data_IF_252945042484
#
_entry.id   IF_252945042484
#
_cell.length_a   1.000
_cell.length_b   1.000
_cell.length_c   1.000
_cell.angle_alpha   90.00
_cell.angle_beta   90.00
_cell.angle_gamma   90.00
#
_symmetry.space_group_name_H-M   'P 1'
#
loop_
_entity.id
_entity.type
_entity.pdbx_description
1 polymer ?
#
# COMPACT_ATOMS: atom_id res chain seq x y z
N UNK A 1 -52.60 47.86 -15.50
CA UNK A 1 -52.69 48.59 -14.38
C UNK A 1 -51.96 47.96 -12.98
N UNK A 2 -50.67 49.29 -13.18
CA UNK A 2 -50.73 51.15 -12.31
C UNK A 2 -50.05 49.73 -11.01
N UNK A 3 -49.21 50.37 -10.23
CA UNK A 3 -48.04 51.58 -10.12
C UNK A 3 -47.36 51.45 -8.86
N UNK A 4 -45.88 51.75 -9.30
CA UNK A 4 -45.17 51.91 -8.26
C UNK A 4 -45.58 53.57 -7.44
N UNK A 5 -44.79 53.62 -5.97
CA UNK A 5 -43.85 54.05 -5.74
C UNK A 5 -42.66 53.97 -4.65
N UNK A 6 -41.28 54.19 -4.89
CA UNK A 6 -40.50 55.38 -4.49
C UNK A 6 -40.45 56.21 -3.23
N UNK A 7 -39.17 56.45 -2.62
CA UNK A 7 -38.86 57.01 -2.13
C UNK A 7 -38.36 56.74 -0.35
N UNK A 8 -37.73 56.94 0.56
CA UNK A 8 -36.32 58.16 0.28
C UNK A 8 -35.01 58.20 1.19
N UNK A 9 -33.86 58.11 0.48
CA UNK A 9 -33.12 58.43 1.78
C UNK A 9 -33.37 58.64 3.23
N UNK A 10 -32.12 58.29 3.80
CA UNK A 10 -31.12 58.79 4.92
C UNK A 10 -29.89 58.61 5.37
N UNK A 11 -29.08 59.92 4.99
CA UNK A 11 -27.79 59.72 4.97
C UNK A 11 -27.41 60.08 6.50
N UNK A 12 -26.24 59.05 7.12
CA UNK A 12 -25.29 60.08 7.82
C UNK A 12 -23.99 58.68 8.41
N UNK A 13 -23.32 59.92 8.37
CA UNK A 13 -21.77 60.14 8.97
C UNK A 13 -21.37 59.09 10.20
N UNK A 14 -20.60 58.52 10.45
CA UNK A 14 -20.13 57.95 11.79
C UNK A 14 -18.64 57.33 11.80
N UNK A 15 -17.76 58.02 11.64
CA UNK A 15 -16.53 57.93 11.82
C UNK A 15 -16.14 57.24 13.35
N UNK A 16 -15.16 55.67 12.91
CA UNK A 16 -14.58 55.20 14.18
C UNK A 16 -13.63 54.04 13.75
N UNK A 17 -12.19 54.86 13.91
CA UNK A 17 -11.50 54.94 14.86
C UNK A 17 -10.53 53.06 13.68
N UNK A 18 -9.80 52.78 13.46
CA UNK A 18 -8.60 51.76 13.12
C UNK A 18 -8.09 51.59 14.56
N UNK A 19 -8.95 49.97 14.82
CA UNK A 19 -8.05 49.55 15.69
C UNK A 19 -6.67 48.64 14.98
N UNK A 20 -5.67 48.57 14.89
CA UNK A 20 -4.92 47.26 14.91
C UNK A 20 -4.86 46.34 15.35
N UNK A 21 -5.14 45.05 14.71
CA UNK A 21 -5.06 44.00 15.06
C UNK A 21 -3.88 43.15 14.72
N UNK A 22 -2.70 43.65 15.88
CA UNK A 22 -1.42 42.40 14.84
C UNK A 22 -1.68 40.98 15.13
N UNK A 23 -1.42 40.41 14.32
CA UNK A 23 -1.61 39.26 13.55
C UNK A 23 -0.27 38.67 13.96
N UNK A 24 -0.82 38.01 15.52
CA UNK A 24 0.49 37.33 15.97
C UNK A 24 0.65 36.05 14.76
N UNK A 25 1.55 35.93 14.11
CA UNK A 25 2.13 35.26 13.13
C UNK A 25 2.48 33.70 14.14
N UNK A 26 1.51 32.89 13.99
CA UNK A 26 1.81 31.08 14.75
C UNK A 26 3.24 30.44 14.29
N UNK A 27 4.11 30.46 15.28
CA UNK A 27 5.02 29.65 14.61
C UNK A 27 4.43 28.55 14.16
N UNK A 28 5.14 28.09 12.83
CA UNK A 28 4.76 26.46 12.35
C UNK A 28 5.52 25.79 13.07
N UNK A 29 5.83 25.29 14.25
CA UNK A 29 6.31 23.93 14.78
C UNK A 29 6.79 22.57 13.69
N UNK A 30 8.07 22.93 13.18
CA UNK A 30 8.73 22.15 12.15
C UNK A 30 8.87 20.73 13.30
N UNK A 31 7.85 19.93 12.64
CA UNK A 31 7.56 18.56 13.21
C UNK A 31 8.89 18.14 12.57
N UNK A 32 9.77 17.32 14.30
CA UNK A 32 10.70 16.68 14.06
C UNK A 32 10.78 15.87 13.12
N UNK A 33 11.18 15.22 11.90
CA UNK A 33 11.66 14.52 11.15
C UNK A 33 12.12 12.95 11.91
N UNK A 34 11.29 12.19 12.17
CA UNK A 34 11.72 10.85 12.97
C UNK A 34 13.38 10.54 12.48
N UNK A 35 14.29 10.95 13.60
CA UNK A 35 15.57 10.32 13.64
C UNK A 35 15.16 8.59 13.14
N UNK A 36 15.89 8.49 12.16
CA UNK A 36 15.99 7.31 11.40
C UNK A 36 16.94 6.00 12.49
N UNK A 37 16.29 5.15 13.23
CA UNK A 37 17.04 4.51 14.21
C UNK A 37 18.15 4.05 13.13
N UNK A 38 19.70 3.50 14.17
CA UNK A 38 20.61 3.14 13.72
C UNK A 38 20.27 2.16 12.51
N UNK A 39 21.18 1.76 11.49
CA UNK A 39 20.59 1.38 10.62
C UNK A 39 21.23 -0.15 11.40
N UNK A 40 20.32 -1.13 11.48
CA UNK A 40 20.57 -2.48 12.19
C UNK A 40 21.68 -3.01 10.75
N UNK A 41 23.06 -3.87 11.11
CA UNK A 41 24.08 -4.58 10.21
C UNK A 41 23.31 -5.30 9.69
N UNK A 42 23.02 -4.90 8.13
CA UNK A 42 22.82 -5.57 6.80
C UNK A 42 23.67 -7.35 7.55
N UNK A 43 22.51 -8.33 7.31
CA UNK A 43 22.62 -9.72 7.69
C UNK A 43 22.67 -10.40 6.13
N UNK A 44 24.18 -10.51 5.86
CA UNK A 44 24.49 -11.71 4.81
C UNK A 44 23.46 -12.80 4.27
N UNK A 45 22.22 -12.87 3.67
CA UNK A 45 21.44 -13.86 3.06
C UNK A 45 22.74 -15.27 2.98
N UNK A 46 21.80 -15.91 3.21
CA UNK A 46 22.75 -17.72 3.25
C UNK A 46 21.89 -18.27 3.04
N UNK A 47 21.97 -19.43 1.53
CA UNK A 47 21.14 -19.99 0.89
C UNK A 47 21.13 -21.43 1.63
N UNK A 48 20.13 -21.97 1.72
CA UNK A 48 19.64 -23.23 2.63
C UNK A 48 19.82 -23.29 4.14
N UNK A 49 20.03 -21.72 4.66
CA UNK A 49 19.69 -21.63 6.09
C UNK A 49 18.78 -20.60 6.58
N UNK A 50 18.16 -19.73 5.76
CA UNK A 50 17.05 -19.17 5.80
C UNK A 50 16.51 -19.75 5.19
N UNK A 51 15.46 -19.33 6.00
CA UNK A 51 13.53 -20.17 6.14
C UNK A 51 13.07 -19.74 4.65
N UNK A 52 12.33 -19.73 4.16
CA UNK A 52 11.34 -18.98 3.15
C UNK A 52 10.40 -18.24 4.30
N UNK A 53 9.93 -16.70 3.82
CA UNK A 53 9.46 -15.96 4.52
C UNK A 53 7.92 -16.41 4.72
N UNK A 54 6.93 -15.93 6.03
CA UNK A 54 6.13 -16.31 6.17
C UNK A 54 5.31 -15.93 5.32
N UNK A 55 4.56 -16.83 5.12
CA UNK A 55 2.89 -16.51 4.38
C UNK A 55 1.62 -17.40 5.02
N UNK A 56 1.80 -17.34 6.36
CA UNK A 56 1.14 -18.12 6.99
C UNK A 56 0.90 -17.59 8.08
N UNK A 57 0.44 -17.74 9.33
CA UNK A 57 0.36 -17.23 10.73
C UNK A 57 1.23 -18.57 11.24
N UNK A 58 1.01 -19.69 11.01
CA UNK A 58 1.98 -20.45 11.89
C UNK A 58 3.45 -20.46 11.00
N UNK A 59 3.79 -19.82 9.98
CA UNK A 59 5.04 -19.33 9.64
C UNK A 59 5.54 -18.30 10.63
N UNK A 60 4.90 -17.06 11.10
CA UNK A 60 5.44 -15.99 12.07
C UNK A 60 5.24 -16.85 13.28
N UNK A 61 4.09 -17.48 13.76
CA UNK A 61 4.19 -18.13 15.06
C UNK A 61 5.95 -18.91 15.42
N UNK A 62 6.19 -19.47 14.24
CA UNK A 62 7.12 -20.62 14.18
C UNK A 62 8.60 -19.60 14.46
N UNK A 63 8.34 -18.62 14.04
CA UNK A 63 9.76 -17.55 13.77
C UNK A 63 9.28 -16.55 15.33
N UNK A 64 8.48 -17.04 16.24
CA UNK A 64 8.32 -15.74 17.43
C UNK A 64 7.44 -14.29 16.83
N UNK A 65 6.91 -14.25 15.77
CA UNK A 65 6.71 -13.10 15.58
C UNK A 65 5.14 -12.67 15.71
N UNK A 66 4.86 -11.75 16.77
CA UNK A 66 3.10 -11.39 16.53
C UNK A 66 2.54 -10.42 15.44
N UNK A 67 3.50 -9.82 14.94
CA UNK A 67 2.92 -8.87 13.71
C UNK A 67 4.30 -8.72 12.98
N UNK A 68 3.96 -8.57 11.58
CA UNK A 68 5.20 -8.00 10.43
C UNK A 68 5.10 -6.70 10.38
N UNK A 69 6.42 -5.83 10.12
CA UNK A 69 6.75 -4.85 10.24
C UNK A 69 5.95 -4.63 8.66
N UNK A 70 6.30 -5.26 7.28
CA UNK A 70 5.61 -5.07 6.46
C UNK A 70 4.93 -6.40 5.66
N UNK A 71 3.73 -6.24 4.91
CA UNK A 71 3.18 -7.42 4.42
C UNK A 71 3.05 -7.30 2.58
N UNK A 72 3.75 -7.77 2.10
CA UNK A 72 3.82 -7.91 1.10
C UNK A 72 2.82 -8.84 0.36
N UNK A 73 2.15 -7.70 -0.71
CA UNK A 73 1.03 -8.75 -1.51
C UNK A 73 1.56 -8.85 -3.08
N UNK A 74 1.30 -9.80 -3.50
CA UNK A 74 1.76 -10.22 -4.89
C UNK A 74 0.75 -10.73 -6.26
N UNK A 75 0.66 -11.09 -7.34
CA UNK A 75 -0.26 -11.17 -8.05
C UNK A 75 0.50 -12.29 -8.69
N UNK A 76 1.99 -12.90 -8.58
CA UNK A 76 2.27 -14.03 -8.70
C UNK A 76 2.50 -14.65 -7.73
N UNK A 77 2.78 -16.11 -8.02
CA UNK A 77 2.97 -17.06 -6.95
C UNK A 77 4.15 -16.51 -5.99
N UNK A 78 4.32 -17.58 -4.91
CA UNK A 78 6.32 -17.17 -3.76
C UNK A 78 6.73 -18.52 -4.73
N UNK A 79 7.39 -17.51 -4.96
CA UNK A 79 8.98 -17.88 -5.96
C UNK A 79 10.35 -16.78 -5.33
N UNK A 80 10.67 -17.79 -4.22
CA UNK A 80 12.36 -16.98 -3.31
C UNK A 80 13.33 -17.34 -4.44
N UNK A 81 13.35 -16.37 -5.69
CA UNK A 81 14.20 -16.36 -6.55
C UNK A 81 15.08 -14.93 -7.03
N UNK A 82 15.73 -14.61 -7.06
CA UNK A 82 16.20 -13.38 -7.88
C UNK A 82 15.62 -12.74 -8.60
N UNK A 83 15.01 -13.33 -9.81
CA UNK A 83 14.70 -13.28 -10.64
C UNK A 83 13.16 -12.26 -10.54
N UNK A 84 12.18 -12.61 -9.29
CA UNK A 84 11.24 -12.17 -8.63
C UNK A 84 11.46 -10.81 -7.95
N UNK A 85 10.63 -9.56 -8.54
CA UNK A 85 10.71 -8.45 -7.81
C UNK A 85 10.44 -8.65 -5.95
N UNK A 86 9.65 -9.44 -5.77
CA UNK A 86 8.56 -9.33 -4.50
C UNK A 86 10.15 -10.03 -3.56
N UNK A 87 10.57 -10.85 -3.95
CA UNK A 87 11.76 -11.71 -3.34
C UNK A 87 12.96 -11.26 -3.08
N UNK A 88 13.33 -10.57 -4.08
CA UNK A 88 14.41 -9.76 -3.78
C UNK A 88 14.05 -8.48 -2.94
N UNK A 89 13.06 -7.39 -3.05
CA UNK A 89 12.71 -6.41 -2.04
C UNK A 89 12.34 -7.23 -0.55
N UNK A 90 11.60 -8.30 -0.30
CA UNK A 90 11.07 -8.96 0.79
C UNK A 90 12.76 -9.28 1.75
N UNK A 91 13.97 -10.14 1.00
CA UNK A 91 14.81 -10.39 1.46
C UNK A 91 16.14 -9.25 1.89
N UNK A 92 15.73 -8.15 0.88
CA UNK A 92 16.65 -6.97 1.10
C UNK A 92 16.17 -6.69 2.55
N UNK A 93 14.65 -6.40 2.73
CA UNK A 93 13.98 -5.77 4.08
C UNK A 93 14.71 -6.79 5.07
N UNK A 94 14.18 -7.83 4.79
CA UNK A 94 14.62 -9.30 5.69
C UNK A 94 16.07 -8.68 6.36
N UNK A 95 17.16 -8.65 5.51
CA UNK A 95 18.33 -8.89 5.65
C UNK A 95 18.85 -7.26 6.53
N UNK A 96 17.64 -6.23 6.34
CA UNK A 96 17.89 -5.06 7.24
C UNK A 96 17.38 -5.12 8.93
N UNK A 97 16.35 -6.38 8.93
CA UNK A 97 16.12 -6.77 10.06
C UNK A 97 14.72 -6.78 10.24
N UNK A 98 14.13 -6.65 9.08
CA UNK A 98 12.14 -6.41 9.15
C UNK A 98 11.88 -7.51 8.94
N UNK A 99 10.70 -7.86 10.12
CA UNK A 99 9.83 -8.49 9.51
C UNK A 99 8.70 -8.25 8.52
N UNK A 100 8.71 -9.32 7.23
CA UNK A 100 8.72 -9.87 6.25
C UNK A 100 7.78 -10.67 6.23
N UNK A 101 6.55 -10.57 6.04
CA UNK A 101 5.14 -11.56 5.59
C UNK A 101 4.97 -11.36 4.30
N UNK A 102 4.43 -12.63 3.46
CA UNK A 102 3.98 -12.39 2.23
C UNK A 102 2.94 -13.14 2.35
N UNK A 103 1.49 -12.73 0.96
CA UNK A 103 0.66 -13.06 0.40
C UNK A 103 1.01 -13.11 -1.11
N UNK A 104 0.72 -14.13 -1.26
CA UNK A 104 0.80 -14.60 -3.41
C UNK A 104 -0.63 -14.33 -3.51
N UNK A 105 -1.00 -14.28 -4.68
CA UNK A 105 -2.52 -14.53 -5.39
C UNK A 105 -3.71 -14.74 -3.94
N UNK A 106 -4.07 -13.17 -3.42
CA UNK A 106 -4.85 -13.65 -2.50
C UNK A 106 -6.18 -13.60 -3.35
N UNK A 107 -7.21 -13.92 -2.93
CA UNK A 107 -8.34 -14.26 -3.81
C UNK A 107 -8.84 -12.91 -3.04
N UNK A 108 -9.52 -12.27 -4.44
CA UNK A 108 -9.70 -11.22 -4.94
C UNK A 108 -10.90 -10.98 -4.34
N UNK A 109 -11.66 -11.77 -4.64
CA UNK A 109 -12.94 -11.95 -4.35
C UNK A 109 -13.73 -11.89 -2.85
N UNK A 110 -12.28 -12.06 -2.07
CA UNK A 110 -12.57 -12.24 -0.16
C UNK A 110 -11.91 -11.46 0.20
N UNK A 111 -12.21 -10.04 0.93
CA UNK A 111 -11.23 -9.59 1.80
C UNK A 111 -10.93 -9.98 2.76
N UNK A 112 -11.04 -11.23 3.77
CA UNK A 112 -10.63 -11.85 4.35
C UNK A 112 -9.28 -12.66 3.88
N UNK A 113 -8.91 -12.71 2.43
CA UNK A 113 -7.85 -13.28 2.21
C UNK A 113 -6.46 -12.41 2.42
N UNK A 114 -6.30 -10.75 2.77
CA UNK A 114 -5.38 -10.34 2.83
C UNK A 114 -5.27 -10.35 4.79
N UNK A 115 -6.22 -10.54 5.15
CA UNK A 115 -5.76 -10.39 7.04
C UNK A 115 -5.28 -11.62 7.44
N UNK A 116 -4.47 -12.77 6.57
CA UNK A 116 -3.83 -13.98 7.05
C UNK A 116 -2.56 -13.28 8.05
N UNK A 117 -1.96 -12.94 7.91
CA UNK A 117 -0.89 -12.36 8.04
C UNK A 117 -0.85 -11.10 9.65
N UNK A 118 -2.64 -10.67 9.45
CA UNK A 118 -2.50 -9.33 9.93
C UNK A 118 -2.38 -8.15 9.31
N UNK A 119 -2.53 -6.95 10.10
CA UNK A 119 -2.20 -5.62 9.98
C UNK A 119 -0.56 -5.31 10.02
N UNK A 120 -0.06 -4.74 9.25
CA UNK A 120 1.65 -4.86 9.28
C UNK A 120 1.89 -3.13 10.19
N UNK A 121 2.52 -3.28 10.69
CA UNK A 121 3.35 -1.96 11.88
C UNK A 121 3.75 -0.67 10.89
N UNK A 122 4.22 -1.41 9.82
CA UNK A 122 4.81 -0.48 8.75
C UNK A 122 3.89 -0.31 7.48
N UNK A 123 3.58 -1.09 7.29
CA UNK A 123 2.75 -1.04 5.87
C UNK A 123 2.28 -1.93 4.90
N UNK A 124 1.68 -1.90 3.64
CA UNK A 124 1.72 -2.94 2.81
C UNK A 124 2.89 -2.37 1.37
N UNK A 125 3.42 -3.46 0.78
CA UNK A 125 3.96 -3.35 -0.03
C UNK A 125 3.00 -4.17 -0.88
N UNK A 126 2.27 -3.61 -2.82
CA UNK A 126 1.57 -4.16 -3.44
C UNK A 126 2.50 -4.02 -5.17
N UNK A 127 2.13 -5.43 -5.33
CA UNK A 127 2.77 -5.44 -7.37
C UNK A 127 1.84 -6.57 -7.54
N UNK A 128 1.95 -6.05 -9.05
CA UNK A 128 1.22 -6.98 -10.08
C UNK A 128 1.64 -8.47 -9.90
N UNK A 129 3.34 -8.27 -9.60
CA UNK A 129 4.10 -9.27 -10.13
C UNK A 129 5.04 -9.10 -10.76
N UNK A 130 5.85 -9.95 -11.70
CA UNK A 130 6.53 -9.92 -12.43
C UNK A 130 6.05 -9.26 -13.92
N UNK A 131 5.18 -9.57 -14.33
CA UNK A 131 4.33 -8.76 -15.38
C UNK A 131 2.97 -8.34 -15.00
N UNK A 132 2.66 -7.39 -15.84
CA UNK A 132 1.32 -6.51 -15.71
C UNK A 132 0.47 -7.28 -15.77
N UNK A 133 -0.62 -7.62 -15.20
CA UNK A 133 -1.88 -8.77 -15.13
C UNK A 133 -2.88 -8.43 -16.58
N UNK A 134 -3.07 -6.91 -16.85
CA UNK A 134 -3.21 -7.23 -18.50
C UNK A 134 -2.57 -8.13 -19.56
N UNK A 135 -0.93 -7.65 -19.30
CA UNK A 135 0.01 -7.95 -20.08
C UNK A 135 -0.37 -9.66 -20.39
N UNK A 136 -0.40 -10.12 -19.13
CA UNK A 136 -0.30 -11.18 -18.34
C UNK A 136 -1.43 -12.17 -19.12
N UNK A 137 -2.52 -11.59 -19.13
CA UNK A 137 -4.05 -12.16 -19.16
C UNK A 137 -4.53 -11.96 -20.69
N UNK A 138 -3.83 -10.95 -21.49
CA UNK A 138 -4.41 -11.09 -23.07
C UNK A 138 -3.24 -11.13 -24.13
N UNK A 139 -3.63 -11.57 -25.56
CA UNK A 139 -2.45 -11.24 -26.02
C UNK A 139 -2.99 -10.06 -26.74
N UNK A 140 -1.97 -9.46 -27.96
CA UNK A 140 -2.10 -8.12 -28.64
C UNK A 140 -3.12 -8.12 -29.47
N UNK A 141 -3.70 -9.20 -29.85
CA UNK A 141 -5.39 -9.07 -30.20
C UNK A 141 -6.46 -8.77 -29.23
N UNK A 142 -6.43 -8.57 -28.11
CA UNK A 142 -7.12 -9.03 -26.98
C UNK A 142 -7.84 -9.80 -26.48
N UNK A 143 -7.40 -11.50 -27.30
CA UNK A 143 -8.21 -12.08 -26.50
C UNK A 143 -7.33 -12.96 -25.36
N UNK A 144 -8.20 -13.56 -24.57
CA UNK A 144 -7.83 -13.70 -23.34
C UNK A 144 -6.88 -15.47 -23.53
N UNK A 145 -5.85 -15.31 -22.45
CA UNK A 145 -5.12 -16.82 -22.31
C UNK A 145 -5.56 -17.69 -21.59
N UNK A 146 -5.34 -18.47 -21.70
CA UNK A 146 -5.80 -19.61 -20.83
C UNK A 146 -5.19 -20.02 -20.27
N UNK A 147 -3.72 -19.56 -19.83
CA UNK A 147 -2.78 -19.95 -18.68
C UNK A 147 -1.87 -18.64 -18.39
N UNK A 148 -1.69 -19.08 -17.14
CA UNK A 148 -0.55 -17.85 -16.49
C UNK A 148 0.35 -18.66 -16.17
N UNK A 149 1.44 -17.82 -16.57
CA UNK A 149 2.84 -18.76 -16.20
C UNK A 149 3.60 -18.91 -14.99
N UNK A 150 2.65 -17.45 -13.93
CA UNK A 150 3.26 -17.05 -12.84
C UNK A 150 2.42 -17.45 -11.79
N UNK A 151 1.26 -18.26 -11.98
CA UNK A 151 0.35 -19.10 -11.83
C UNK A 151 0.95 -20.71 -11.24
N UNK A 152 0.49 -21.18 -9.95
CA UNK A 152 0.66 -23.09 -9.81
C UNK A 152 0.08 -23.47 -10.52
N UNK A 153 0.82 -24.54 -11.93
CA UNK A 153 0.08 -25.24 -12.60
C UNK A 153 -0.54 -24.66 -13.98
N UNK A 154 -0.05 -23.14 -13.93
CA UNK A 154 -0.48 -22.43 -14.90
C UNK A 154 -2.27 -21.92 -14.84
N UNK A 155 -2.58 -22.17 -13.56
CA UNK A 155 -3.87 -21.81 -13.88
C UNK A 155 -3.95 -20.19 -13.83
N UNK A 156 -5.16 -20.07 -14.81
CA UNK A 156 -5.57 -18.52 -15.11
C UNK A 156 -6.76 -17.91 -13.97
N UNK A 157 -6.96 -17.05 -13.49
CA UNK A 157 -8.11 -16.32 -12.74
C UNK A 157 -7.57 -16.44 -11.38
N UNK A 158 -6.68 -16.59 -11.25
CA UNK A 158 -5.99 -16.10 -9.53
C UNK A 158 -5.86 -14.24 -9.56
N UNK A 159 -5.42 -13.96 -10.24
CA UNK A 159 -5.06 -12.60 -10.35
C UNK A 159 -6.01 -11.96 -10.55
N UNK A 160 -6.46 -10.67 -10.51
CA UNK A 160 -7.69 -9.80 -11.08
C UNK A 160 -6.34 -9.26 -12.40
N UNK A 161 -7.17 -8.68 -13.46
CA UNK A 161 -6.92 -7.92 -14.47
C UNK A 161 -6.22 -6.87 -14.17
N UNK A 162 -6.45 -6.13 -13.04
CA UNK A 162 -5.54 -4.98 -12.39
C UNK A 162 -5.66 -5.25 -11.05
N UNK A 163 -4.29 -5.58 -11.01
CA UNK A 163 -4.28 -6.36 -9.57
C UNK A 163 -3.70 -5.58 -8.36
N UNK A 164 -2.70 -4.52 -8.75
CA UNK A 164 -2.49 -3.63 -7.94
C UNK A 164 -3.78 -2.87 -7.16
N UNK A 165 -4.36 -1.98 -8.53
CA UNK A 165 -5.61 -1.37 -8.15
C UNK A 165 -6.71 -2.27 -6.86
N UNK A 166 -6.59 -3.46 -7.43
CA UNK A 166 -7.32 -4.32 -6.84
C UNK A 166 -7.34 -4.78 -5.13
N UNK A 167 -6.07 -4.84 -5.25
CA UNK A 167 -5.33 -5.59 -3.70
C UNK A 167 -5.12 -4.07 -3.39
N UNK A 168 -5.06 -3.09 -3.40
CA UNK A 168 -4.96 -1.78 -2.90
C UNK A 168 -6.16 -1.60 -2.44
N UNK A 169 -7.68 -1.23 -3.22
CA UNK A 169 -8.84 -1.29 -2.58
C UNK A 169 -9.52 -2.16 -1.25
N UNK A 170 -8.54 -3.56 -1.57
CA UNK A 170 -8.82 -4.81 -0.90
C UNK A 170 -8.26 -4.34 0.90
N UNK A 171 -7.38 -3.76 0.50
CA UNK A 171 -6.26 -3.19 1.91
C UNK A 171 -7.07 -2.29 2.08
N UNK A 172 -7.62 -0.84 1.67
CA UNK A 172 -8.58 -0.17 2.31
C UNK A 172 -10.03 -0.60 2.98
N UNK A 173 -10.25 -1.29 2.00
CA UNK A 173 -11.68 -1.81 2.84
C UNK A 173 -11.24 -2.73 4.22
N UNK A 174 -10.09 -3.20 4.07
CA UNK A 174 -9.75 -4.17 5.68
C UNK A 174 -9.10 -3.06 6.48
N UNK A 175 -8.37 -2.27 6.36
CA UNK A 175 -7.37 -1.58 6.77
C UNK A 175 -7.53 0.38 6.52
N UNK A 176 -8.13 0.71 6.76
CA UNK A 176 -8.61 2.06 6.33
C UNK A 176 -7.24 2.99 6.21
N UNK A 177 -6.34 3.02 7.56
CA UNK A 177 -5.63 3.83 8.15
C UNK A 177 -4.18 2.97 7.41
N UNK A 178 -4.14 2.07 6.73
CA UNK A 178 -2.37 1.20 6.82
C UNK A 178 -2.00 1.80 5.41
N UNK A 179 -0.10 2.46 5.48
CA UNK A 179 0.13 2.81 4.82
C UNK A 179 0.05 1.61 3.36
N UNK A 180 0.32 2.40 2.05
CA UNK A 180 0.37 1.38 0.96
C UNK A 180 1.38 1.91 0.14
N UNK A 181 2.53 0.85 0.38
CA UNK A 181 3.59 1.69 -0.88
C UNK A 181 2.98 0.51 -2.65
N UNK A 182 2.95 1.07 -3.33
CA UNK A 182 2.88 0.43 -4.74
C UNK A 182 3.77 0.43 -5.27
N UNK A 183 4.68 -0.65 -6.26
CA UNK A 183 5.87 -0.62 -7.13
C UNK A 183 5.26 -1.83 -8.08
N UNK A 184 6.47 -1.82 -8.84
CA UNK A 184 6.67 -2.69 -10.12
C UNK A 184 5.37 -2.40 -11.06
N UNK A 185 5.40 -2.94 -11.82
CA UNK A 185 4.91 -2.47 -13.39
C UNK A 185 3.26 -3.14 -13.22
#
# INVERSE_FOLDING_TARGET
MAQKPQDAQHNQHGKHAQRGQQQKRGGKTQGSRPTHAPATPVRPWRPGRDKFLPVSRADMDARGWDQCDFVYICGDAYVDHPSFGMAIISRVLDAHGYKVGIICQPDWTDPASITVLGEPRLGFLVSAGNMDSMVNHYSVTKHRRHTDAYTPGGEEGHRPNRAVTVYGNLIRQTFKDAPIIIGGI
#
